data_IF_407191235579
#
_entry.id   IF_407191235579
#
_cell.length_a   1.000
_cell.length_b   1.000
_cell.length_c   1.000
_cell.angle_alpha   90.00
_cell.angle_beta   90.00
_cell.angle_gamma   90.00
#
_symmetry.space_group_name_H-M   'P 1'
#
loop_
_entity.id
_entity.type
_entity.pdbx_description
1 polymer ?
#
# COMPACT_ATOMS: atom_id res chain seq x y z
N UNK A 1 -16.33 27.82 -42.32
CA UNK A 1 -16.58 26.79 -42.43
C UNK A 1 -15.57 26.11 -41.09
N UNK A 2 -15.73 26.54 -39.74
CA UNK A 2 -14.93 26.48 -38.67
C UNK A 2 -15.48 25.45 -37.46
N UNK A 3 -14.55 24.28 -37.73
CA UNK A 3 -14.36 23.70 -36.53
C UNK A 3 -13.54 23.53 -35.79
N UNK A 4 -13.04 24.56 -35.19
CA UNK A 4 -11.78 24.45 -34.25
C UNK A 4 -12.27 22.76 -32.80
N UNK A 5 -11.96 21.68 -33.57
CA UNK A 5 -11.87 20.81 -32.79
C UNK A 5 -10.84 21.16 -31.17
N UNK A 6 -11.94 21.89 -30.53
CA UNK A 6 -10.90 22.27 -28.95
C UNK A 6 -10.31 21.06 -28.52
N UNK A 7 -8.74 20.75 -28.45
CA UNK A 7 -7.82 20.03 -27.42
C UNK A 7 -8.91 20.11 -26.39
N UNK A 8 -9.44 18.40 -26.22
CA UNK A 8 -10.40 18.87 -24.83
C UNK A 8 -8.97 19.05 -24.03
N UNK A 9 -9.04 19.98 -22.76
CA UNK A 9 -8.86 20.28 -21.97
C UNK A 9 -7.43 19.34 -21.14
N UNK A 10 -6.37 19.00 -21.96
CA UNK A 10 -5.15 17.90 -21.12
C UNK A 10 -4.48 18.72 -20.00
N UNK A 11 -5.57 19.16 -19.45
CA UNK A 11 -5.38 19.86 -17.72
C UNK A 11 -5.33 18.09 -16.57
N UNK A 12 -4.51 18.26 -16.06
CA UNK A 12 -4.85 17.14 -14.64
C UNK A 12 -5.85 17.44 -13.64
N UNK A 13 -7.06 16.95 -14.06
CA UNK A 13 -8.06 16.92 -13.88
C UNK A 13 -8.09 16.80 -11.83
N UNK A 14 -9.19 17.64 -11.20
CA UNK A 14 -9.44 18.07 -9.47
C UNK A 14 -8.80 15.85 -8.93
N UNK A 15 -9.94 15.09 -9.73
CA UNK A 15 -9.57 13.86 -9.31
C UNK A 15 -8.63 13.31 -9.49
N UNK A 16 -7.81 13.51 -10.59
CA UNK A 16 -6.50 12.78 -10.83
C UNK A 16 -5.92 13.48 -9.98
N UNK A 17 -5.82 14.69 -9.58
CA UNK A 17 -4.88 14.90 -7.86
C UNK A 17 -5.09 14.48 -6.61
N UNK A 18 -6.22 14.21 -6.90
CA UNK A 18 -7.00 13.59 -5.08
C UNK A 18 -6.84 11.95 -4.98
N UNK A 19 -6.45 11.30 -6.53
CA UNK A 19 -6.34 9.69 -6.70
C UNK A 19 -4.67 9.36 -5.89
N UNK A 20 -3.95 11.18 -6.89
CA UNK A 20 -2.55 10.58 -6.55
C UNK A 20 -2.28 10.96 -4.88
N UNK A 21 -2.66 11.90 -4.39
CA UNK A 21 -2.29 12.20 -3.12
C UNK A 21 -3.17 10.91 -2.00
N UNK A 22 -4.03 10.23 -2.23
CA UNK A 22 -4.82 8.98 -2.09
C UNK A 22 -3.93 7.88 -1.71
N UNK A 23 -3.10 7.74 -3.01
CA UNK A 23 -2.33 6.79 -3.13
C UNK A 23 -0.84 7.35 -2.63
N UNK A 24 -0.61 8.46 -2.06
CA UNK A 24 1.00 8.76 -1.25
C UNK A 24 0.59 8.27 -0.11
N UNK A 25 -1.07 8.55 0.60
CA UNK A 25 -0.98 8.72 2.03
C UNK A 25 -1.80 7.63 2.23
N UNK A 26 -2.20 6.55 1.66
CA UNK A 26 -1.79 4.78 1.17
C UNK A 26 -0.87 4.08 1.25
N UNK A 27 0.38 4.62 0.82
CA UNK A 27 1.17 3.85 0.31
C UNK A 27 2.71 4.57 1.52
N UNK A 28 2.40 5.66 1.84
CA UNK A 28 3.55 6.20 3.02
C UNK A 28 3.61 5.13 4.09
N UNK A 29 2.37 4.68 4.59
CA UNK A 29 2.80 3.80 5.51
C UNK A 29 2.98 2.78 5.11
N UNK A 30 3.08 1.44 4.25
CA UNK A 30 3.65 0.81 4.01
C UNK A 30 5.50 1.04 3.54
N UNK A 31 5.40 1.99 2.55
CA UNK A 31 6.42 2.45 2.26
C UNK A 31 7.65 2.87 3.83
N UNK A 32 7.23 3.74 4.68
CA UNK A 32 7.90 3.76 5.99
C UNK A 32 7.86 2.30 6.67
N UNK A 33 7.19 1.47 7.00
CA UNK A 33 6.91 0.07 7.49
C UNK A 33 8.40 -0.73 7.00
N UNK A 34 8.33 -0.82 5.60
CA UNK A 34 9.22 -1.62 4.87
C UNK A 34 10.49 -1.28 4.96
N UNK A 35 10.83 0.25 4.62
CA UNK A 35 11.68 0.81 5.26
C UNK A 35 12.44 0.21 6.40
N UNK A 36 11.67 0.71 7.41
CA UNK A 36 12.20 0.46 9.11
C UNK A 36 12.00 -0.97 9.23
N UNK A 37 11.59 -2.09 8.89
CA UNK A 37 12.14 -3.66 8.55
C UNK A 37 13.07 -3.94 8.37
N UNK A 38 13.48 -3.03 6.74
CA UNK A 38 15.03 -3.65 6.48
C UNK A 38 16.34 -3.14 6.76
N UNK A 39 15.88 -1.55 7.36
CA UNK A 39 17.05 -0.79 8.33
C UNK A 39 17.27 -1.74 9.70
N UNK A 40 16.28 -2.18 10.11
CA UNK A 40 16.65 -2.93 11.49
C UNK A 40 15.64 -4.46 11.41
N UNK A 41 16.52 -5.18 10.10
CA UNK A 41 16.17 -6.56 10.26
C UNK A 41 15.94 -7.39 11.72
N UNK A 42 16.59 -6.94 12.67
CA UNK A 42 17.26 -7.72 14.12
C UNK A 42 16.32 -7.86 14.57
N UNK A 43 15.73 -6.55 14.75
CA UNK A 43 14.63 -6.11 15.88
C UNK A 43 13.26 -6.48 15.47
N UNK A 44 13.25 -6.69 13.87
CA UNK A 44 12.02 -7.24 13.28
C UNK A 44 12.36 -8.27 13.35
N UNK A 45 13.22 -9.26 13.11
CA UNK A 45 13.19 -10.83 13.57
C UNK A 45 12.71 -11.08 14.99
N UNK A 46 13.90 -10.38 15.72
CA UNK A 46 12.89 -10.70 17.58
C UNK A 46 12.02 -10.64 17.81
N UNK A 47 11.07 -9.24 17.14
CA UNK A 47 9.31 -9.47 16.85
C UNK A 47 8.78 -10.47 16.42
N UNK A 48 9.00 -10.90 15.04
CA UNK A 48 8.48 -11.63 14.20
C UNK A 48 8.91 -13.41 15.03
N UNK A 49 9.38 -13.48 15.59
CA UNK A 49 9.86 -14.59 16.50
C UNK A 49 9.08 -14.83 17.92
N UNK A 50 9.11 -14.07 18.48
CA UNK A 50 8.43 -13.60 19.88
C UNK A 50 6.81 -13.79 19.57
N UNK A 51 5.58 -13.82 18.23
CA UNK A 51 4.69 -14.12 17.84
C UNK A 51 4.81 -15.64 17.21
N UNK A 52 6.31 -16.49 17.06
CA UNK A 52 5.68 -17.69 16.65
C UNK A 52 5.90 -17.93 14.78
N UNK A 53 6.63 -16.95 14.28
CA UNK A 53 6.71 -17.18 12.89
C UNK A 53 7.74 -17.61 12.67
N UNK A 54 7.86 -19.00 11.88
CA UNK A 54 8.91 -19.51 11.43
C UNK A 54 9.92 -18.82 10.58
N UNK A 55 10.94 -19.03 10.64
CA UNK A 55 12.66 -18.68 9.79
C UNK A 55 12.13 -16.58 9.90
N UNK A 56 12.06 -16.19 11.48
CA UNK A 56 11.87 -14.97 11.18
C UNK A 56 12.67 -13.52 10.61
N UNK A 57 14.06 -14.10 10.85
CA UNK A 57 14.73 -13.38 9.65
C UNK A 57 14.57 -13.57 8.14
N UNK A 58 14.06 -14.76 7.61
CA UNK A 58 14.04 -14.65 6.29
C UNK A 58 12.09 -13.37 5.87
N UNK A 59 11.46 -13.95 7.37
CA UNK A 59 10.23 -13.29 6.65
C UNK A 59 10.00 -11.91 6.92
N UNK A 60 11.10 -11.09 7.37
CA UNK A 60 11.59 -10.19 7.96
C UNK A 60 12.00 -9.47 6.93
N UNK A 61 12.91 -9.83 6.09
CA UNK A 61 13.30 -9.56 4.96
C UNK A 61 12.26 -9.52 3.87
N UNK A 62 11.60 -10.53 3.40
CA UNK A 62 10.23 -10.44 2.65
C UNK A 62 9.01 -9.83 2.62
N UNK A 63 8.47 -9.66 4.03
CA UNK A 63 8.01 -8.64 4.50
C UNK A 63 8.30 -6.89 4.28
N UNK A 64 9.44 -6.51 4.74
CA UNK A 64 10.13 -5.28 4.13
C UNK A 64 10.24 -5.09 2.90
N UNK A 65 10.84 -6.04 1.84
CA UNK A 65 10.70 -6.32 0.81
C UNK A 65 9.82 -5.69 0.25
N UNK A 66 8.16 -6.93 0.10
CA UNK A 66 7.20 -6.55 -0.30
C UNK A 66 6.08 -5.59 0.22
N UNK A 67 6.40 -4.65 1.00
CA UNK A 67 5.51 -3.70 1.99
C UNK A 67 6.41 -2.10 1.12
N UNK A 68 7.95 -2.23 1.26
CA UNK A 68 8.47 -1.00 0.34
C UNK A 68 8.51 -0.99 -1.12
N UNK A 69 8.39 -2.40 -1.73
CA UNK A 69 8.47 -2.30 -3.25
C UNK A 69 7.23 -2.15 -3.69
N UNK A 70 6.12 -2.77 -3.04
CA UNK A 70 4.93 -2.30 -3.72
C UNK A 70 4.19 -1.11 -3.21
N UNK A 71 4.82 -0.60 -1.80
CA UNK A 71 4.37 0.53 -1.67
C UNK A 71 4.97 1.92 -3.05
N UNK A 72 6.23 1.90 -2.96
CA UNK A 72 6.92 2.76 -4.22
C UNK A 72 6.11 2.50 -5.36
N UNK A 73 5.70 1.19 -5.90
CA UNK A 73 4.96 0.69 -6.68
C UNK A 73 3.67 1.52 -7.12
N UNK A 74 2.72 1.35 -5.99
CA UNK A 74 1.56 2.19 -6.02
C UNK A 74 2.15 4.17 -5.89
N UNK A 75 2.85 4.52 -5.03
CA UNK A 75 3.36 5.98 -5.44
C UNK A 75 3.73 6.39 -6.51
N UNK A 76 4.58 5.61 -7.80
CA UNK A 76 4.45 5.77 -8.62
C UNK A 76 3.44 5.47 -10.13
N UNK A 77 2.73 4.91 -9.33
CA UNK A 77 1.31 4.26 -10.05
C UNK A 77 1.99 3.00 -11.35
N UNK A 78 2.72 2.52 -10.60
CA UNK A 78 3.10 1.23 -11.62
C UNK A 78 2.61 -0.19 -11.04
N UNK A 79 1.37 -0.50 -12.00
CA UNK A 79 1.24 -1.95 -11.57
C UNK A 79 0.67 -1.77 -10.61
N UNK A 80 -0.82 -1.05 -10.35
CA UNK A 80 -1.21 0.06 -9.30
C UNK A 80 -2.28 -1.09 -8.62
N UNK A 81 -2.65 -1.89 -9.22
CA UNK A 81 -3.80 -2.63 -9.32
C UNK A 81 -2.98 -4.43 -8.70
N UNK A 82 -1.86 -4.90 -9.24
CA UNK A 82 -1.62 -5.66 -8.46
C UNK A 82 -0.56 -5.37 -6.75
N UNK A 83 -0.04 -4.26 -7.12
CA UNK A 83 0.45 -3.77 -5.90
C UNK A 83 -0.23 -3.48 -4.83
N UNK A 84 -1.77 -2.72 -5.30
CA UNK A 84 -2.55 -2.83 -3.92
C UNK A 84 -3.38 -4.15 -3.17
N UNK A 85 -3.36 -4.88 -4.61
CA UNK A 85 -3.80 -6.38 -4.38
C UNK A 85 -2.68 -7.39 -3.07
N UNK A 86 -1.68 -7.25 -3.66
CA UNK A 86 -0.49 -7.65 -2.74
C UNK A 86 -0.96 -7.31 -1.26
N UNK A 87 -0.30 -6.23 -1.30
CA UNK A 87 -0.49 -5.12 -0.60
C UNK A 87 -1.70 -5.52 0.82
N UNK A 88 -3.14 -5.81 0.05
CA UNK A 88 -4.35 -5.93 0.76
C UNK A 88 -4.64 -7.60 1.30
N UNK A 89 -3.83 -8.03 0.55
CA UNK A 89 -3.67 -9.56 1.12
C UNK A 89 -2.48 -9.77 2.08
N UNK A 90 -1.43 -8.92 1.84
CA UNK A 90 -0.56 -8.97 3.20
C UNK A 90 -1.33 -8.41 4.22
N UNK A 91 -1.68 -7.25 4.08
CA UNK A 91 -2.38 -6.62 5.29
C UNK A 91 -3.48 -7.24 5.97
N UNK A 92 -4.40 -8.23 5.65
CA UNK A 92 -4.90 -8.83 6.20
C UNK A 92 -4.57 -10.15 6.84
N UNK A 93 -3.40 -10.90 6.02
CA UNK A 93 -2.21 -11.84 6.73
C UNK A 93 -1.61 -11.27 8.48
N UNK A 94 -1.17 -10.00 7.75
CA UNK A 94 -0.43 -9.29 9.25
C UNK A 94 -1.28 -8.92 10.27
N UNK A 95 -2.55 -8.45 10.34
CA UNK A 95 -3.36 -8.53 11.14
C UNK A 95 -4.00 -9.37 11.89
N UNK A 96 -4.73 -10.62 10.98
CA UNK A 96 -4.63 -11.89 11.64
C UNK A 96 -3.88 -12.79 12.39
N UNK A 97 -2.40 -12.44 12.06
CA UNK A 97 -1.46 -13.05 12.55
C UNK A 97 -1.50 -12.23 14.11
N UNK A 98 -1.35 -10.65 14.06
CA UNK A 98 -0.25 -10.21 15.26
C UNK A 98 -1.50 -9.30 15.94
N UNK A 99 -2.54 -8.61 15.90
CA UNK A 99 -3.45 -7.90 15.89
C UNK A 99 -4.98 -8.27 16.16
N UNK A 100 -4.98 -9.58 16.84
CA UNK A 100 -6.09 -10.62 16.92
C UNK A 100 -6.67 -10.00 18.10
N UNK A 101 -5.99 -9.88 19.29
CA UNK A 101 -6.13 -9.81 20.73
C UNK A 101 -7.48 -8.39 21.20
N UNK A 102 -8.45 -8.60 20.99
CA UNK A 102 -9.84 -7.67 21.07
C UNK A 102 -9.76 -6.60 22.29
N UNK A 103 -9.16 -7.47 23.64
CA UNK A 103 -9.45 -7.20 24.89
C UNK A 103 -8.11 -6.16 25.45
N UNK A 104 -6.68 -6.20 23.82
CA UNK A 104 -5.82 -4.97 24.23
C UNK A 104 -6.18 -3.85 23.49
N UNK A 105 -6.52 -2.54 23.55
CA UNK A 105 -6.77 -1.40 22.82
C UNK A 105 -6.02 -1.12 22.13
N UNK A 106 -4.78 -1.20 22.16
CA UNK A 106 -3.62 -0.87 20.97
C UNK A 106 -4.03 -1.70 19.97
N UNK A 107 -4.24 -3.17 20.41
CA UNK A 107 -4.67 -4.27 19.33
C UNK A 107 -5.48 -4.01 18.21
N UNK A 108 -6.53 -3.08 19.56
CA UNK A 108 -8.13 -3.76 18.73
C UNK A 108 -8.24 -2.10 17.54
N UNK A 109 -7.37 -1.03 17.76
CA UNK A 109 -7.33 -0.05 17.21
C UNK A 109 -5.93 -0.38 15.73
N UNK A 110 -5.23 -1.16 15.94
CA UNK A 110 -4.18 -1.30 15.04
C UNK A 110 -5.25 -2.38 14.21
N UNK A 111 -5.66 -3.32 14.58
CA UNK A 111 -6.77 -4.50 13.61
C UNK A 111 -7.82 -3.15 12.87
N UNK A 112 -8.86 -2.27 13.21
CA UNK A 112 -9.58 -1.61 12.68
C UNK A 112 -8.72 -0.64 11.65
N UNK A 113 -8.26 0.06 11.90
CA UNK A 113 -6.74 0.73 10.78
C UNK A 113 -6.34 -0.23 9.82
N UNK A 114 -5.91 -1.42 9.95
CA UNK A 114 -5.54 -2.36 8.92
C UNK A 114 -6.85 -2.46 8.13
N UNK A 115 -8.09 -2.28 8.79
CA UNK A 115 -8.70 -3.23 8.23
C UNK A 115 -9.79 -2.10 7.05
N UNK A 116 -9.31 -0.60 7.33
CA UNK A 116 -9.49 0.42 7.22
C UNK A 116 -8.43 0.44 6.23
N UNK A 117 -7.09 0.07 5.89
CA UNK A 117 -6.46 0.19 4.75
C UNK A 117 -6.52 -0.51 3.63
N UNK A 118 -7.07 -1.89 4.23
CA UNK A 118 -7.50 -3.03 3.30
C UNK A 118 -8.51 -2.42 2.20
N UNK A 119 -9.72 -1.34 2.86
CA UNK A 119 -10.81 -1.09 2.53
C UNK A 119 -10.11 0.17 1.26
N UNK A 120 -9.18 0.76 1.65
CA UNK A 120 -8.60 1.87 0.56
C UNK A 120 -7.86 1.24 -0.51
N UNK A 121 -6.93 -0.06 -0.43
CA UNK A 121 -6.13 -0.95 -0.90
C UNK A 121 -7.10 -1.42 -2.14
N UNK A 122 -8.48 -1.92 -1.95
CA UNK A 122 -9.05 -2.42 -2.98
C UNK A 122 -10.18 -1.37 -3.58
N UNK A 123 -10.29 -0.10 -3.05
CA UNK A 123 -11.21 0.49 -3.62
C UNK A 123 -9.73 1.27 -4.64
N UNK A 124 -8.68 1.29 -4.52
CA UNK A 124 -7.46 1.79 -5.30
C UNK A 124 -7.20 0.80 -6.41
N UNK A 125 -7.37 -0.52 -6.00
CA UNK A 125 -6.90 -1.67 -6.75
C UNK A 125 -8.09 -1.85 -8.36
N UNK A 126 -9.57 -1.43 -8.18
CA UNK A 126 -10.57 -1.36 -8.87
C UNK A 126 -10.46 -0.35 -9.56
N UNK A 127 -10.30 1.07 -8.65
CA UNK A 127 -10.74 2.55 -9.27
C UNK A 127 -9.64 3.03 -9.93
N UNK A 128 -8.18 2.09 -10.08
CA UNK A 128 -6.88 2.75 -10.99
C UNK A 128 -6.57 3.58 -10.51
N UNK A 129 -5.14 4.12 -11.02
CA UNK A 129 -3.95 4.44 -11.00
C UNK A 129 -3.75 5.99 -10.87
N UNK A 130 -5.42 6.65 -11.62
CA UNK A 130 -5.61 7.92 -12.49
C UNK A 130 -4.84 8.26 -13.54
N UNK A 131 -4.67 9.21 -14.39
CA UNK A 131 -3.87 10.39 -15.08
C UNK A 131 -2.60 10.28 -14.97
N UNK A 132 -2.43 10.87 -13.44
CA UNK A 132 -1.15 10.65 -13.20
C UNK A 132 -0.19 9.59 -11.95
N UNK A 133 0.05 8.52 -13.12
CA UNK A 133 0.61 7.51 -13.06
C UNK A 133 1.39 7.16 -14.61
N UNK A 134 2.21 6.08 -13.84
CA UNK A 134 3.41 4.92 -14.80
C UNK A 134 2.05 4.56 -16.01
N UNK A 135 0.98 3.53 -15.33
CA UNK A 135 0.38 2.97 -15.79
C UNK A 135 -0.78 3.80 -16.98
N UNK A 136 -0.30 5.39 -16.75
CA UNK A 136 -1.81 5.60 -17.71
C UNK A 136 -0.60 5.74 -18.86
N UNK A 137 0.54 5.80 -18.69
CA UNK A 137 1.30 6.39 -19.72
C UNK A 137 1.66 5.02 -20.40
N UNK A 138 1.53 3.70 -20.06
CA UNK A 138 1.34 1.81 -20.83
C UNK A 138 0.71 2.17 -21.36
N UNK A 139 -0.84 2.54 -21.20
CA UNK A 139 -1.94 1.83 -21.54
C UNK A 139 -3.29 1.63 -20.98
#
# INVERSE_FOLDING_TARGET
MSTSATAGQAGTSGASVAILIGRILLAAMFVLAGFGKLTDIGGTAGWFGSIGLPAPTIVAVLVGLLELVAGLAIVVGFQTRIAALALALFTIGATLIAHTNFADMMQFLIFQKNFAVVGGLLVLAFAGAGALSVDARRG
#
